data_IF_335973522057
#
_entry.id   IF_335973522057
#
_cell.length_a   1.000
_cell.length_b   1.000
_cell.length_c   1.000
_cell.angle_alpha   90.00
_cell.angle_beta   90.00
_cell.angle_gamma   90.00
#
_symmetry.space_group_name_H-M   'P 1'
#
loop_
_entity.id
_entity.type
_entity.pdbx_description
1 polymer ?
#
# COMPACT_ATOMS: atom_id res chain seq x y z
N UNK A 1 8.23 -13.48 -12.02
CA UNK A 1 7.91 -14.35 -10.78
C UNK A 1 6.65 -13.72 -9.70
N UNK A 2 5.51 -14.14 -9.84
CA UNK A 2 4.28 -13.62 -9.40
C UNK A 2 4.37 -13.27 -7.94
N UNK A 3 4.87 -14.43 -7.08
CA UNK A 3 5.02 -14.37 -5.91
C UNK A 3 5.97 -13.18 -5.45
N UNK A 4 7.40 -12.66 -6.35
CA UNK A 4 7.89 -12.02 -5.88
C UNK A 4 7.57 -10.34 -6.03
N UNK A 5 6.54 -10.41 -6.78
CA UNK A 5 5.97 -8.66 -7.58
C UNK A 5 4.67 -8.57 -5.88
N UNK A 6 3.62 -9.95 -5.68
CA UNK A 6 2.71 -10.02 -4.37
C UNK A 6 3.92 -9.19 -2.90
N UNK A 7 4.92 -10.56 -2.87
CA UNK A 7 5.76 -10.04 -1.58
C UNK A 7 6.32 -8.36 -1.72
N UNK A 8 6.88 -7.84 -2.76
CA UNK A 8 7.60 -6.69 -2.63
C UNK A 8 6.72 -5.58 -2.19
N UNK A 9 5.62 -5.93 -3.32
CA UNK A 9 4.65 -4.96 -3.02
C UNK A 9 4.26 -4.94 -1.69
N UNK A 10 4.17 -5.96 -0.72
CA UNK A 10 3.78 -5.62 0.36
C UNK A 10 4.70 -5.14 1.31
N UNK A 11 6.03 -5.50 1.76
CA UNK A 11 7.24 -5.00 1.79
C UNK A 11 7.28 -3.17 1.72
N UNK A 12 7.24 -3.25 0.38
CA UNK A 12 6.73 -1.50 0.21
C UNK A 12 5.52 -0.77 0.91
N UNK A 13 4.73 -1.50 1.06
CA UNK A 13 3.46 -0.81 1.76
C UNK A 13 4.15 -0.61 3.11
N UNK A 14 4.84 -1.45 3.44
CA UNK A 14 5.51 -1.99 5.21
C UNK A 14 6.34 -0.72 5.44
N UNK A 15 6.91 0.17 4.43
CA UNK A 15 7.86 0.82 4.56
C UNK A 15 7.58 2.71 3.70
N UNK A 16 5.74 2.48 3.69
CA UNK A 16 4.88 3.96 3.44
C UNK A 16 5.19 3.90 1.75
N UNK A 17 5.52 3.26 0.93
CA UNK A 17 6.14 3.45 -0.10
C UNK A 17 4.77 2.83 -1.02
N UNK A 18 3.82 4.19 -0.96
CA UNK A 18 2.15 3.47 -2.00
C UNK A 18 2.27 3.65 -3.26
N UNK A 19 3.01 4.09 -3.86
CA UNK A 19 3.13 4.10 -5.43
C UNK A 19 3.74 2.84 -5.51
N UNK A 20 4.85 2.18 -5.15
CA UNK A 20 5.68 1.36 -5.20
C UNK A 20 5.10 -0.02 -4.67
N UNK A 21 4.25 -0.09 -3.74
CA UNK A 21 3.76 -0.95 -3.39
C UNK A 21 2.53 -1.55 -4.02
N UNK A 22 1.43 -0.46 -4.95
CA UNK A 22 0.62 -0.50 -5.32
C UNK A 22 0.97 -1.12 -6.88
N UNK A 23 1.93 -0.74 -7.45
CA UNK A 23 2.11 -1.49 -9.03
C UNK A 23 2.66 -2.57 -8.47
N UNK A 24 3.33 -2.83 -7.95
CA UNK A 24 4.02 -4.72 -7.08
C UNK A 24 2.67 -5.08 -7.54
N UNK A 25 1.75 -4.99 -6.42
CA UNK A 25 0.42 -5.82 -6.42
C UNK A 25 -0.37 -5.72 -7.41
N UNK A 26 -0.57 -4.44 -8.00
CA UNK A 26 -1.13 -4.63 -9.60
C UNK A 26 -0.36 -5.48 -10.24
N UNK A 27 1.01 -5.85 -10.70
CA UNK A 27 1.19 -6.04 -11.33
C UNK A 27 1.47 -7.85 -11.05
N UNK A 28 1.59 -8.24 -10.03
CA UNK A 28 1.14 -9.85 -9.12
C UNK A 28 -0.30 -10.01 -10.03
N UNK A 29 -1.20 -9.17 -10.07
CA UNK A 29 -2.63 -9.52 -10.27
C UNK A 29 -2.62 -9.77 -11.89
N UNK A 30 -1.66 -8.36 -12.64
CA UNK A 30 -2.00 -8.74 -14.03
C UNK A 30 -0.92 -10.40 -14.50
N UNK A 31 0.12 -10.59 -13.93
CA UNK A 31 0.55 -12.28 -14.02
C UNK A 31 -0.17 -12.92 -13.93
N UNK A 32 -1.15 -13.18 -12.75
CA UNK A 32 -2.46 -14.46 -12.40
C UNK A 32 -3.31 -13.61 -11.50
N UNK A 33 -4.35 -13.72 -12.68
CA UNK A 33 -6.07 -13.40 -12.23
C UNK A 33 -6.16 -13.72 -10.79
N UNK A 34 -6.11 -15.06 -11.12
CA UNK A 34 -6.68 -15.51 -9.47
C UNK A 34 -6.34 -14.95 -8.45
N UNK A 35 -5.30 -14.00 -8.17
CA UNK A 35 -4.59 -12.94 -7.14
C UNK A 35 -5.67 -11.84 -7.28
N UNK A 36 -6.43 -11.32 -7.87
CA UNK A 36 -7.10 -10.42 -7.60
C UNK A 36 -8.42 -10.02 -6.56
N UNK A 37 -8.78 -10.87 -6.08
CA UNK A 37 -8.89 -10.44 -4.48
C UNK A 37 -8.90 -10.06 -3.93
N UNK A 38 -6.96 -11.27 -3.87
CA UNK A 38 -6.05 -11.03 -2.44
C UNK A 38 -5.17 -9.73 -2.96
N UNK A 39 -5.08 -9.49 -3.83
CA UNK A 39 -4.35 -8.05 -4.53
C UNK A 39 -5.47 -7.19 -3.93
N UNK A 40 -6.48 -6.86 -4.09
CA UNK A 40 -7.43 -5.89 -3.95
C UNK A 40 -7.77 -5.80 -2.30
N UNK A 41 -7.68 -6.75 -1.54
CA UNK A 41 -7.92 -6.84 -0.34
C UNK A 41 -6.67 -6.06 0.44
N UNK A 42 -5.35 -6.29 -0.23
CA UNK A 42 -3.96 -5.94 0.41
C UNK A 42 -4.23 -4.12 -0.14
N UNK A 43 -4.82 -3.91 -1.28
CA UNK A 43 -5.05 -2.57 -1.73
C UNK A 43 -5.79 -1.79 -0.94
N UNK A 44 -6.94 -2.18 -0.30
CA UNK A 44 -7.72 -1.65 0.78
C UNK A 44 -7.25 -1.18 1.99
N UNK A 45 -6.50 -2.35 2.78
CA UNK A 45 -5.26 -2.37 3.99
C UNK A 45 -4.22 -1.13 3.62
N UNK A 46 -3.65 -1.16 2.59
CA UNK A 46 -2.87 0.13 2.39
C UNK A 46 -3.10 1.66 2.22
N UNK A 47 -4.44 1.56 1.86
CA UNK A 47 -5.00 2.90 1.57
C UNK A 47 -5.36 3.25 3.10
N UNK A 48 -6.33 2.35 4.01
CA UNK A 48 -6.88 2.43 5.30
C UNK A 48 -4.97 3.10 5.74
N UNK A 49 -4.12 2.46 6.56
CA UNK A 49 -2.81 2.83 6.65
C UNK A 49 -2.48 4.40 6.24
N UNK A 50 -2.14 4.39 5.04
CA UNK A 50 -2.29 5.36 4.75
C UNK A 50 -2.93 6.52 4.78
N UNK A 51 -4.08 6.71 5.04
CA UNK A 51 -5.32 7.79 5.78
C UNK A 51 -4.78 8.09 7.00
N UNK A 52 -4.81 6.70 8.32
CA UNK A 52 -4.36 7.04 9.25
C UNK A 52 -2.99 7.74 9.61
N UNK A 53 -1.74 6.95 8.44
CA UNK A 53 -0.72 8.18 9.09
C UNK A 53 -0.77 9.92 8.72
N UNK A 54 -1.81 10.03 7.37
CA UNK A 54 -2.15 11.04 7.30
C UNK A 54 -2.74 12.17 8.02
N UNK A 55 -3.37 11.26 8.70
CA UNK A 55 -4.50 12.25 9.84
C UNK A 55 -3.72 12.06 11.16
N UNK A 56 -2.99 11.36 11.43
CA UNK A 56 -1.69 11.73 12.35
C UNK A 56 -0.89 12.49 12.26
N UNK A 57 -0.58 12.88 10.95
CA UNK A 57 0.52 13.77 10.37
C UNK A 57 -0.28 15.28 10.43
N UNK A 58 -1.31 15.14 9.47
CA UNK A 58 -2.22 16.73 9.91
C UNK A 58 -2.21 17.11 11.49
N UNK A 59 -2.60 15.85 12.41
CA UNK A 59 -2.97 16.42 13.72
C UNK A 59 -1.87 16.70 14.48
N UNK A 60 -0.25 16.19 13.61
CA UNK A 60 0.44 16.57 15.00
C UNK A 60 0.90 17.63 14.19
N UNK A 61 0.86 18.20 12.96
CA UNK A 61 1.41 19.87 12.40
C UNK A 61 0.01 20.49 12.68
N UNK A 62 -0.53 20.63 13.12
CA UNK A 62 -2.11 21.43 13.14
C UNK A 62 -1.12 22.27 14.88
N UNK A 63 -0.21 21.96 15.40
CA UNK A 63 -0.08 22.64 16.82
C UNK A 63 1.55 23.11 16.50
N UNK A 64 2.01 22.72 15.30
CA UNK A 64 3.83 23.21 15.17
C UNK A 64 4.03 24.80 14.48
N UNK A 65 2.50 25.24 14.25
CA UNK A 65 2.64 26.41 13.35
C UNK A 65 2.74 27.47 14.50
N UNK A 66 2.11 27.66 15.58
CA UNK A 66 1.88 28.52 16.70
C UNK A 66 2.50 28.73 17.59
#
# INVERSE_FOLDING_TARGET
NVKAYFKRGKAQGAVWNEKEARHDLSAAAKLDPSLVPLVNRELRLLDERMRQKDEEDKFRFKGMFQ
#
